data_IF_162696192928
#
_entry.id   IF_162696192928
#
_cell.length_a   1.000
_cell.length_b   1.000
_cell.length_c   1.000
_cell.angle_alpha   90.00
_cell.angle_beta   90.00
_cell.angle_gamma   90.00
#
_symmetry.space_group_name_H-M   'P 1'
#
loop_
_entity.id
_entity.type
_entity.pdbx_description
1 polymer ?
#
# COMPACT_ATOMS: atom_id res chain seq x y z
N UNK A 1 18.62 -11.55 -28.53
CA UNK A 1 19.07 -10.26 -28.06
C UNK A 1 19.54 -10.28 -26.51
N UNK A 2 20.83 -9.70 -26.45
CA UNK A 2 21.47 -10.17 -24.95
C UNK A 2 20.88 -9.91 -23.52
N UNK A 3 20.85 -10.70 -22.56
CA UNK A 3 20.69 -11.21 -21.24
C UNK A 3 20.84 -9.33 -20.76
N UNK A 4 19.51 -8.99 -20.21
CA UNK A 4 19.75 -7.86 -19.38
C UNK A 4 19.32 -8.34 -17.95
N UNK A 5 20.32 -8.34 -17.18
CA UNK A 5 20.21 -8.43 -15.56
C UNK A 5 19.49 -7.23 -15.29
N UNK A 6 18.31 -7.95 -14.42
CA UNK A 6 17.81 -6.69 -13.05
C UNK A 6 18.44 -5.87 -12.45
N UNK A 7 18.89 -4.37 -13.13
CA UNK A 7 19.17 -3.37 -12.77
C UNK A 7 17.82 -2.84 -11.76
N UNK A 8 18.17 -2.26 -10.19
CA UNK A 8 17.36 -1.67 -9.38
C UNK A 8 16.31 -0.42 -10.00
N UNK A 9 15.53 -0.75 -9.04
CA UNK A 9 14.25 0.05 -9.27
C UNK A 9 14.53 1.28 -9.14
N UNK A 10 14.24 2.48 -9.80
CA UNK A 10 13.86 3.77 -9.93
C UNK A 10 12.81 3.87 -9.00
N UNK A 11 12.77 4.32 -7.50
CA UNK A 11 11.18 4.53 -7.21
C UNK A 11 11.01 5.79 -7.41
N UNK A 12 10.09 5.94 -8.60
CA UNK A 12 9.09 6.96 -9.20
C UNK A 12 7.96 7.31 -8.03
N UNK A 13 8.01 7.96 -6.49
CA UNK A 13 7.11 8.35 -6.03
C UNK A 13 6.26 8.83 -6.84
N UNK A 14 5.08 8.37 -6.90
CA UNK A 14 4.55 9.47 -7.42
C UNK A 14 3.49 9.38 -6.09
N UNK A 15 3.55 10.35 -5.89
CA UNK A 15 2.73 11.36 -4.64
C UNK A 15 1.30 12.01 -5.29
N UNK A 16 0.78 10.83 -5.67
CA UNK A 16 -0.94 11.02 -5.66
C UNK A 16 -1.43 11.66 -4.09
N UNK A 17 -0.84 12.79 -3.83
CA UNK A 17 -1.45 13.93 -2.69
C UNK A 17 -3.21 13.89 -3.10
N UNK A 18 -3.67 13.27 -2.71
CA UNK A 18 -5.16 12.79 -2.35
C UNK A 18 -5.60 13.61 -1.32
N UNK A 19 -5.83 14.81 -1.36
CA UNK A 19 -6.58 16.56 -0.43
C UNK A 19 -7.68 15.73 -0.43
N UNK A 20 -8.04 14.56 0.45
CA UNK A 20 -8.59 14.88 1.71
C UNK A 20 -8.85 15.79 2.57
N UNK A 21 -9.85 17.07 2.14
CA UNK A 21 -9.84 18.11 3.32
C UNK A 21 -10.74 17.80 4.20
N UNK A 22 -10.10 17.30 4.99
CA UNK A 22 -10.45 16.94 6.46
C UNK A 22 -9.25 16.83 7.30
N UNK A 23 -8.53 17.48 7.97
CA UNK A 23 -7.65 18.19 8.68
C UNK A 23 -7.16 16.84 9.40
N UNK A 24 -6.33 16.23 8.89
CA UNK A 24 -5.78 15.01 10.10
C UNK A 24 -4.27 15.72 10.45
N UNK A 25 -3.96 16.28 11.53
CA UNK A 25 -3.28 16.94 12.19
C UNK A 25 -2.51 15.45 12.98
N UNK A 26 -1.59 15.67 12.23
CA UNK A 26 -0.49 14.64 12.30
C UNK A 26 -0.01 14.95 13.90
N UNK A 27 -0.60 14.87 15.00
CA UNK A 27 0.27 14.82 16.05
C UNK A 27 1.40 14.43 16.49
N UNK A 28 1.92 14.83 15.90
CA UNK A 28 3.62 14.12 16.30
C UNK A 28 3.96 13.97 17.37
N UNK A 29 4.05 13.15 18.06
CA UNK A 29 4.03 12.72 19.73
C UNK A 29 5.19 13.24 19.94
N UNK A 30 5.49 14.28 20.99
CA UNK A 30 6.60 14.45 21.69
C UNK A 30 6.68 13.25 22.58
N UNK A 31 8.13 13.05 22.66
CA UNK A 31 8.09 12.60 24.08
C UNK A 31 8.09 13.35 25.06
N UNK A 32 7.17 13.19 26.52
CA UNK A 32 7.30 13.79 27.56
C UNK A 32 8.26 13.92 27.96
N UNK A 33 9.08 14.92 27.93
CA UNK A 33 10.51 15.61 28.72
C UNK A 33 10.23 15.60 30.02
N UNK A 34 10.48 14.40 30.85
CA UNK A 34 9.98 14.98 32.16
C UNK A 34 11.52 15.49 32.50
N UNK A 35 10.62 16.96 33.27
CA UNK A 35 11.61 17.89 33.57
C UNK A 35 12.14 17.24 35.25
N UNK A 36 13.45 16.85 35.28
CA UNK A 36 14.24 16.27 36.17
C UNK A 36 13.76 17.88 37.10
N UNK A 37 13.00 17.66 37.76
CA UNK A 37 12.96 18.58 39.27
C UNK A 37 13.76 17.87 40.22
N UNK A 38 15.21 17.97 40.63
CA UNK A 38 15.91 18.12 41.36
C UNK A 38 15.82 18.59 42.78
N UNK A 39 14.89 18.21 43.06
CA UNK A 39 15.04 19.41 44.53
C UNK A 39 15.71 18.32 45.87
N UNK A 40 16.91 19.10 46.37
CA UNK A 40 17.94 18.80 47.13
C UNK A 40 17.33 19.61 48.56
N UNK A 41 15.53 18.96 48.69
CA UNK A 41 15.99 19.28 50.25
C UNK A 41 15.93 17.56 50.42
N UNK A 42 16.11 17.24 51.46
CA UNK A 42 16.48 15.82 52.51
C UNK A 42 14.90 15.59 52.71
N UNK A 43 14.23 14.58 51.88
CA UNK A 43 13.13 14.33 52.04
C UNK A 43 13.18 13.56 53.05
N UNK A 44 11.58 13.10 54.15
CA UNK A 44 11.48 12.42 55.36
C UNK A 44 11.91 11.30 55.05
N UNK A 45 12.43 9.86 55.68
CA UNK A 45 12.34 9.26 55.72
C UNK A 45 11.36 8.38 56.36
N UNK A 46 10.72 7.49 56.21
CA UNK A 46 9.88 6.53 56.97
C UNK A 46 10.20 4.88 56.67
N UNK A 47 10.60 4.01 57.57
CA UNK A 47 10.85 3.07 57.36
C UNK A 47 9.17 1.93 57.51
N UNK A 48 9.42 0.78 57.48
CA UNK A 48 7.84 0.21 57.78
C UNK A 48 8.20 -0.75 58.14
N UNK A 49 7.21 -1.60 58.85
CA UNK A 49 7.63 -2.96 59.41
C UNK A 49 7.74 -4.00 58.66
N UNK A 50 7.22 -3.77 57.33
CA UNK A 50 7.06 -4.96 56.44
C UNK A 50 8.60 -5.01 55.43
N UNK A 51 9.39 -3.70 55.52
CA UNK A 51 10.90 -3.87 55.20
C UNK A 51 10.38 -2.39 54.08
N UNK A 52 9.15 -2.38 53.50
CA UNK A 52 9.35 -1.04 52.87
C UNK A 52 9.81 -0.24 53.38
N UNK A 53 10.40 1.23 52.13
CA UNK A 53 10.80 2.24 52.53
C UNK A 53 10.50 3.44 51.90
N UNK A 54 10.19 4.72 52.69
CA UNK A 54 9.88 6.14 51.94
C UNK A 54 10.78 6.90 52.32
N UNK A 55 11.10 7.45 51.13
CA UNK A 55 11.77 8.93 51.04
C UNK A 55 11.60 10.50 50.34
N UNK A 56 10.63 11.45 51.00
CA UNK A 56 10.11 12.75 50.31
C UNK A 56 9.08 13.01 51.12
N UNK A 57 8.25 14.04 50.34
CA UNK A 57 7.60 15.36 51.12
C UNK A 57 6.46 14.07 51.94
N UNK A 58 6.44 14.70 53.40
CA UNK A 58 5.16 14.59 54.25
C UNK A 58 4.25 15.51 54.56
N UNK A 59 3.39 15.38 55.12
CA UNK A 59 2.23 16.21 55.92
C UNK A 59 2.44 15.38 57.08
N UNK A 60 1.71 16.22 57.92
CA UNK A 60 1.09 15.52 59.65
C UNK A 60 0.84 14.35 59.48
N UNK A 61 1.65 13.72 60.35
CA UNK A 61 1.21 12.66 60.97
C UNK A 61 1.76 11.31 60.03
N UNK A 62 3.07 11.55 59.21
CA UNK A 62 3.71 10.94 58.17
C UNK A 62 2.64 10.66 56.50
N UNK A 63 1.83 11.25 56.60
CA UNK A 63 1.02 11.52 55.23
C UNK A 63 1.99 11.61 53.91
N UNK A 64 2.38 10.76 52.97
CA UNK A 64 2.87 11.18 51.91
C UNK A 64 2.12 11.72 50.89
N UNK A 65 2.70 13.22 50.94
CA UNK A 65 2.02 14.43 50.09
C UNK A 65 2.99 14.71 49.52
N UNK A 66 3.22 15.12 48.27
CA UNK A 66 4.46 16.44 47.62
C UNK A 66 4.85 14.94 46.58
N UNK A 67 6.24 15.33 46.53
CA UNK A 67 7.15 14.26 46.14
C UNK A 67 7.82 13.35 46.17
N UNK A 68 8.28 11.81 45.75
CA UNK A 68 9.14 10.83 46.93
C UNK A 68 8.76 9.72 46.14
N UNK A 69 10.41 8.94 46.44
CA UNK A 69 10.34 7.80 46.11
C UNK A 69 9.86 6.55 47.01
N UNK A 70 9.19 5.52 46.89
CA UNK A 70 8.69 4.27 47.75
C UNK A 70 9.34 2.90 47.08
N UNK A 71 9.50 2.17 48.18
CA UNK A 71 10.34 0.86 47.70
C UNK A 71 9.43 -0.38 48.52
N UNK A 72 9.15 -1.34 47.72
CA UNK A 72 8.71 -2.45 48.53
C UNK A 72 9.43 -3.55 48.70
N UNK A 73 8.87 -4.10 49.71
CA UNK A 73 9.42 -5.31 50.58
C UNK A 73 9.99 -6.29 49.70
N UNK A 74 9.19 -6.17 48.15
CA UNK A 74 8.88 -7.34 47.15
C UNK A 74 9.75 -6.83 45.73
N UNK A 75 10.38 -5.78 46.31
CA UNK A 75 11.20 -5.16 45.12
C UNK A 75 10.70 -4.11 44.20
N UNK A 76 9.52 -3.82 44.32
CA UNK A 76 8.82 -3.07 42.79
C UNK A 76 9.76 -1.48 43.69
N UNK A 77 9.57 -0.12 43.10
CA UNK A 77 9.99 1.19 43.67
C UNK A 77 9.12 2.37 42.72
N UNK A 78 8.40 3.28 43.35
CA UNK A 78 7.44 4.01 42.72
C UNK A 78 8.17 5.39 43.01
N UNK A 79 8.65 6.31 42.11
CA UNK A 79 9.12 7.81 42.43
C UNK A 79 8.24 8.42 41.72
N UNK A 80 7.89 9.34 42.32
CA UNK A 80 6.57 10.35 41.59
C UNK A 80 5.64 11.07 42.51
N UNK A 81 5.01 11.80 42.15
CA UNK A 81 4.17 12.68 42.57
C UNK A 81 2.89 11.71 43.84
N UNK A 82 2.74 12.06 45.09
CA UNK A 82 1.36 11.78 46.44
C UNK A 82 0.63 12.55 46.72
N UNK A 83 -0.74 11.94 46.98
CA UNK A 83 -1.67 12.50 47.13
C UNK A 83 -2.20 11.88 48.54
N UNK A 84 -1.99 12.56 50.02
CA UNK A 84 -2.37 11.89 50.69
C UNK A 84 -2.62 10.04 50.65
N UNK A 85 -1.30 9.89 50.47
CA UNK A 85 -0.85 8.44 50.94
C UNK A 85 -0.70 7.48 48.79
N UNK A 86 -1.52 8.52 48.29
CA UNK A 86 -1.68 7.38 46.69
C UNK A 86 -1.14 8.45 45.91
N UNK A 87 -0.76 7.42 45.12
CA UNK A 87 0.64 8.06 43.92
C UNK A 87 -0.65 8.97 43.01
N UNK A 88 0.13 10.10 42.70
CA UNK A 88 -0.91 10.75 41.65
C UNK A 88 0.59 11.66 40.42
N UNK A 89 -0.39 12.13 39.77
CA UNK A 89 0.31 12.84 38.61
C UNK A 89 1.26 11.82 38.02
N UNK A 90 2.43 12.71 37.77
CA UNK A 90 3.73 12.26 36.97
C UNK A 90 4.42 11.09 37.79
N UNK A 91 4.94 9.92 37.99
CA UNK A 91 5.69 8.84 38.71
C UNK A 91 6.23 7.94 37.62
N UNK A 92 7.21 7.08 38.19
CA UNK A 92 8.08 6.11 37.37
C UNK A 92 7.91 4.69 38.58
N UNK A 93 7.14 3.76 37.84
CA UNK A 93 7.10 2.78 38.78
C UNK A 93 7.84 1.79 38.01
N UNK A 94 8.62 0.66 38.85
CA UNK A 94 9.54 -0.47 38.42
C UNK A 94 8.99 -1.70 38.76
N UNK A 95 8.57 -2.49 38.44
CA UNK A 95 8.18 -4.15 38.81
C UNK A 95 9.37 -4.87 38.02
N UNK A 96 9.82 -5.42 39.23
CA UNK A 96 11.53 -6.21 38.98
C UNK A 96 10.28 -7.39 38.18
N UNK A 97 11.26 -7.81 37.00
CA UNK A 97 10.87 -9.17 36.27
C UNK A 97 9.94 -8.89 35.40
N UNK A 98 9.22 -7.41 35.35
CA UNK A 98 7.99 -7.55 35.07
C UNK A 98 8.00 -6.12 33.92
N UNK A 99 8.65 -5.15 34.06
CA UNK A 99 8.91 -3.87 33.16
C UNK A 99 8.91 -2.36 34.60
N UNK A 100 9.12 -1.14 33.49
CA UNK A 100 8.91 -0.28 33.80
C UNK A 100 8.00 0.75 33.12
N UNK A 101 7.05 1.31 33.92
CA UNK A 101 5.77 2.59 33.57
C UNK A 101 7.04 3.46 33.76
N UNK A 102 6.07 5.43 32.75
CA UNK A 102 6.78 6.70 33.50
C UNK A 102 5.29 6.95 32.75
N UNK A 103 4.73 7.78 33.64
CA UNK A 103 3.82 8.70 33.18
C UNK A 103 2.73 8.86 34.59
N UNK A 104 1.18 9.27 33.61
CA UNK A 104 -0.05 9.56 34.57
C UNK A 104 0.09 8.77 36.02
N UNK A 105 -0.42 8.83 36.92
CA UNK A 105 -1.48 8.23 37.62
C UNK A 105 -2.40 8.83 38.41
N UNK A 106 -3.58 8.26 38.67
CA UNK A 106 -4.57 8.44 39.23
C UNK A 106 -5.12 7.44 40.43
N UNK A 107 -5.30 7.91 41.48
CA UNK A 107 -5.50 7.10 42.87
C UNK A 107 -4.86 5.57 42.65
N UNK A 108 -3.12 5.96 42.47
CA UNK A 108 -2.65 4.49 42.59
C UNK A 108 -3.23 4.02 41.34
N UNK A 109 -3.06 4.28 40.42
CA UNK A 109 -3.19 3.20 39.30
C UNK A 109 -2.81 4.15 37.69
N UNK A 110 -2.14 3.39 36.95
CA UNK A 110 -1.69 4.33 35.87
C UNK A 110 -2.65 4.86 35.38
N UNK A 111 -2.89 5.50 34.71
CA UNK A 111 -4.08 6.81 33.70
C UNK A 111 -3.48 8.14 33.19
N UNK A 112 -3.97 8.23 32.05
CA UNK A 112 -3.35 9.68 30.97
C UNK A 112 -2.61 8.96 30.36
N UNK A 113 -1.39 9.95 30.04
CA UNK A 113 -0.23 9.39 29.32
C UNK A 113 0.67 8.93 30.08
N UNK A 114 1.82 7.62 29.48
CA UNK A 114 2.62 7.30 30.05
C UNK A 114 3.40 5.78 29.09
N UNK A 115 4.10 5.52 29.15
CA UNK A 115 4.73 4.52 28.44
C UNK A 115 5.54 3.08 29.51
N UNK A 116 5.28 1.94 28.66
CA UNK A 116 5.57 0.99 29.65
C UNK A 116 6.56 0.03 29.18
N UNK A 117 7.42 -0.41 28.99
CA UNK A 117 8.84 -1.20 28.44
C UNK A 117 8.67 -2.49 29.40
N UNK A 118 8.03 -3.16 28.53
CA UNK A 118 8.03 -4.83 29.24
C UNK A 118 9.81 -5.15 29.38
N UNK A 119 9.70 -5.91 30.54
CA UNK A 119 11.02 -7.03 30.77
C UNK A 119 10.84 -8.61 30.59
N UNK A 120 11.81 -9.41 29.85
CA UNK A 120 11.48 -10.28 29.92
C UNK A 120 12.74 -11.32 30.40
N UNK A 121 12.56 -12.66 30.60
CA UNK A 121 13.70 -13.66 30.95
C UNK A 121 14.02 -13.84 29.88
N UNK A 122 15.35 -13.45 29.61
CA UNK A 122 15.50 -14.24 27.93
C UNK A 122 15.26 -12.58 27.06
N UNK A 123 15.83 -13.28 25.54
CA UNK A 123 15.19 -12.29 24.48
C UNK A 123 13.60 -12.18 23.79
N UNK A 124 12.90 -11.78 23.75
CA UNK A 124 11.20 -11.82 23.61
C UNK A 124 11.38 -12.64 22.46
N UNK A 125 10.63 -12.97 22.41
CA UNK A 125 9.73 -14.20 20.80
C UNK A 125 8.90 -12.87 19.99
N UNK A 126 9.28 -13.20 19.11
CA UNK A 126 8.56 -12.62 17.65
C UNK A 126 7.08 -11.71 18.00
N UNK A 127 6.76 -11.07 18.10
CA UNK A 127 5.79 -10.30 18.09
C UNK A 127 5.00 -10.56 19.62
N UNK A 128 5.53 -10.68 20.75
CA UNK A 128 6.07 -9.78 21.96
C UNK A 128 5.60 -8.47 21.92
N UNK A 129 4.77 -7.29 22.70
CA UNK A 129 4.93 -6.08 23.20
C UNK A 129 6.18 -6.07 24.03
N UNK A 130 7.59 -5.61 23.36
CA UNK A 130 8.48 -4.74 24.19
C UNK A 130 8.20 -3.47 24.87
N UNK A 131 7.39 -2.40 23.94
CA UNK A 131 6.98 -1.06 24.83
C UNK A 131 5.63 -0.43 23.97
N UNK A 132 4.85 0.04 25.07
CA UNK A 132 3.64 0.96 24.73
C UNK A 132 3.57 2.07 25.21
N UNK A 133 3.34 3.15 24.07
CA UNK A 133 3.71 4.31 24.85
C UNK A 133 2.01 5.49 24.17
N UNK A 134 1.04 5.60 25.00
CA UNK A 134 0.10 6.30 24.69
C UNK A 134 -0.80 6.44 26.05
N UNK A 135 -2.35 6.18 25.90
CA UNK A 135 -3.10 6.47 26.80
C UNK A 135 -3.43 5.30 27.58
N UNK A 136 -3.63 5.76 29.16
CA UNK A 136 -3.93 4.87 30.31
C UNK A 136 -4.91 5.10 31.09
N UNK A 137 -5.50 4.19 31.03
CA UNK A 137 -7.57 3.95 31.94
C UNK A 137 -7.13 2.91 33.22
N UNK A 138 -7.16 3.36 34.21
CA UNK A 138 -6.85 2.37 35.46
C UNK A 138 -6.09 1.19 34.72
N UNK A 139 -5.02 1.10 34.87
CA UNK A 139 -4.01 0.00 34.68
C UNK A 139 -3.70 -0.44 33.43
N UNK A 140 -5.05 -0.05 32.40
CA UNK A 140 -5.16 -0.84 31.01
C UNK A 140 -4.89 0.60 30.23
N UNK A 141 -4.26 -0.23 29.18
CA UNK A 141 -3.90 0.58 28.03
C UNK A 141 -5.44 1.13 27.05
N UNK A 142 -5.29 2.39 27.35
CA UNK A 142 -6.33 3.10 26.91
C UNK A 142 -6.69 2.81 25.22
N UNK A 143 -7.42 4.31 25.00
CA UNK A 143 -8.16 4.36 23.44
C UNK A 143 -7.30 4.23 22.65
N UNK A 144 -6.06 4.84 22.38
CA UNK A 144 -4.76 4.94 21.62
C UNK A 144 -3.03 4.81 22.35
N UNK A 145 -1.94 4.48 20.96
CA UNK A 145 -0.84 4.52 21.39
C UNK A 145 -0.21 3.95 20.02
N UNK A 146 1.54 3.72 21.14
CA UNK A 146 2.03 3.43 19.87
C UNK A 146 2.61 1.95 20.92
N UNK A 147 2.89 0.57 20.07
CA UNK A 147 3.40 0.02 20.13
C UNK A 147 4.21 -0.97 19.49
N UNK A 148 5.60 -0.92 20.02
CA UNK A 148 6.23 -1.65 19.86
C UNK A 148 6.15 -3.33 19.85
N UNK A 149 6.30 -4.52 18.83
CA UNK A 149 6.55 -5.73 19.08
C UNK A 149 7.70 -6.27 18.44
N UNK A 150 8.89 -7.09 19.65
CA UNK A 150 9.78 -7.87 19.28
C UNK A 150 9.56 -8.73 17.69
N UNK A 151 10.64 -7.82 17.23
CA UNK A 151 11.60 -9.05 15.50
C UNK A 151 10.17 -8.39 14.50
N UNK A 152 9.06 -8.11 14.91
CA UNK A 152 7.67 -7.94 14.26
C UNK A 152 7.88 -6.33 13.50
N UNK A 153 7.67 -5.45 14.16
CA UNK A 153 7.41 -4.35 14.06
C UNK A 153 6.60 -3.20 14.99
N UNK A 154 5.91 -2.01 14.73
CA UNK A 154 5.56 -0.77 15.25
C UNK A 154 4.03 -0.68 14.42
N UNK A 155 2.93 -0.48 15.63
CA UNK A 155 1.77 -0.38 15.54
C UNK A 155 1.51 1.21 16.26
N UNK A 156 0.74 1.82 15.36
CA UNK A 156 0.40 3.33 15.55
C UNK A 156 -0.76 3.67 15.82
N UNK A 157 -2.20 3.63 16.31
CA UNK A 157 -3.48 3.68 16.56
C UNK A 157 -4.27 3.63 17.45
N UNK A 158 -5.89 3.31 17.09
CA UNK A 158 -6.55 2.73 18.13
C UNK A 158 -6.72 1.57 18.64
N UNK A 159 -7.05 1.13 20.08
CA UNK A 159 -6.86 0.29 21.06
C UNK A 159 -8.72 -0.15 21.75
N UNK A 160 -8.76 -1.12 21.90
CA UNK A 160 -10.38 -1.27 22.96
C UNK A 160 -9.72 -2.43 24.02
N UNK A 161 -9.42 -2.06 25.31
CA UNK A 161 -9.10 -3.48 26.01
C UNK A 161 -8.06 -4.12 26.01
N UNK A 162 -6.82 -3.38 25.67
CA UNK A 162 -5.74 -3.38 25.10
C UNK A 162 -5.31 -4.42 23.51
N UNK A 163 -6.55 -4.28 22.77
CA UNK A 163 -6.41 -4.69 21.35
C UNK A 163 -6.61 -4.08 20.18
N UNK A 164 -5.80 -4.23 19.51
CA UNK A 164 -5.88 -3.20 18.11
C UNK A 164 -7.55 -3.01 17.82
N UNK A 165 -8.07 -1.75 17.79
CA UNK A 165 -9.53 -1.59 16.88
C UNK A 165 -9.43 -0.02 16.54
N UNK A 166 -10.42 -0.01 15.70
CA UNK A 166 -10.42 1.02 14.78
C UNK A 166 -9.36 1.49 13.87
N UNK A 167 -8.33 2.84 13.73
CA UNK A 167 -7.91 2.97 12.77
C UNK A 167 -6.60 2.75 13.28
N UNK A 168 -5.77 2.31 12.46
CA UNK A 168 -4.40 2.31 12.77
C UNK A 168 -3.15 2.36 11.54
N UNK A 169 -1.79 2.74 12.25
CA UNK A 169 -0.89 2.46 11.18
C UNK A 169 -0.19 0.80 11.75
N UNK A 170 -0.14 0.05 10.91
CA UNK A 170 1.49 -1.30 11.52
C UNK A 170 2.41 -1.00 10.13
N UNK A 171 3.79 -1.13 11.03
CA UNK A 171 4.80 -0.61 10.11
C UNK A 171 5.85 -1.85 10.35
N UNK A 172 6.00 -3.70 9.78
CA UNK A 172 6.47 -4.57 9.81
C UNK A 172 7.68 -3.78 9.54
N UNK A 173 8.81 -4.40 10.38
CA UNK A 173 10.14 -4.63 10.12
C UNK A 173 11.17 -4.82 8.82
N UNK A 174 10.38 -5.64 7.76
CA UNK A 174 10.49 -5.92 6.45
C UNK A 174 10.32 -4.61 5.57
N UNK A 175 10.15 -3.61 6.03
CA UNK A 175 9.20 -2.05 5.33
C UNK A 175 8.05 -2.50 4.78
N UNK A 176 7.27 -3.39 5.07
CA UNK A 176 6.06 -3.50 4.76
C UNK A 176 5.09 -2.44 5.91
N UNK A 177 3.53 -1.71 5.08
CA UNK A 177 2.95 -0.93 5.92
C UNK A 177 1.43 -1.15 5.79
N UNK A 178 0.68 -1.28 6.50
CA UNK A 178 -0.35 -1.43 6.62
C UNK A 178 -0.93 0.25 7.53
N UNK A 179 -2.22 0.58 6.28
CA UNK A 179 -2.57 1.87 7.16
C UNK A 179 -4.31 1.60 6.66
N UNK A 180 -5.26 1.89 7.81
CA UNK A 180 -6.56 1.49 7.84
C UNK A 180 -6.90 0.83 9.20
N UNK A 181 -8.29 -0.13 9.15
CA UNK A 181 -9.32 -0.13 9.91
C UNK A 181 -9.01 -1.66 10.63
N UNK A 182 -9.01 -1.78 12.23
CA UNK A 182 -8.50 -2.79 12.76
C UNK A 182 -9.53 -3.29 13.25
N UNK A 183 -9.87 -4.60 13.99
CA UNK A 183 -10.71 -5.38 14.78
C UNK A 183 -9.99 -6.39 15.16
N UNK A 184 -10.16 -6.36 16.36
CA UNK A 184 -9.68 -7.28 17.27
C UNK A 184 -8.28 -8.14 16.98
N UNK A 185 -7.14 -7.23 17.00
CA UNK A 185 -6.02 -7.17 16.46
C UNK A 185 -5.95 -7.73 14.82
N UNK A 186 -7.15 -7.72 14.49
CA UNK A 186 -6.34 -7.97 12.84
C UNK A 186 -7.08 -7.08 11.66
N UNK A 187 -6.34 -6.92 11.07
CA UNK A 187 -7.06 -5.91 9.30
C UNK A 187 -8.29 -6.26 9.59
N UNK A 188 -9.03 -5.20 9.15
CA UNK A 188 -10.51 -5.42 8.39
C UNK A 188 -11.18 -4.35 7.86
N UNK A 189 -12.28 -4.43 6.99
CA UNK A 189 -12.31 -2.85 6.60
C UNK A 189 -11.83 -2.32 5.87
N UNK A 190 -11.76 -0.63 5.70
CA UNK A 190 -11.10 -0.29 4.54
C UNK A 190 -9.58 -0.18 4.90
N UNK A 191 -9.08 -0.23 3.72
CA UNK A 191 -7.26 0.21 4.18
C UNK A 191 -6.27 0.26 3.01
N UNK A 192 -5.33 0.37 3.04
CA UNK A 192 -3.89 -0.08 2.37
C UNK A 192 -2.97 -0.58 3.16
N UNK A 193 -2.05 -1.44 2.06
CA UNK A 193 -1.30 -1.90 2.71
C UNK A 193 -0.44 -2.38 1.10
N UNK A 194 0.66 -1.70 1.89
CA UNK A 194 2.22 -1.20 0.81
C UNK A 194 3.50 -1.96 0.95
N UNK A 195 3.49 -2.83 0.29
CA UNK A 195 5.10 -4.11 0.21
C UNK A 195 5.90 -3.20 0.18
N UNK A 196 7.43 -3.85 0.49
CA UNK A 196 8.31 -2.82 0.43
C UNK A 196 8.83 -3.06 -1.10
N UNK A 197 8.44 -3.70 -1.71
CA UNK A 197 8.82 -3.45 -3.01
C UNK A 197 7.67 -2.81 -3.75
N UNK A 198 7.24 -2.05 -3.16
CA UNK A 198 6.14 -0.92 -3.95
C UNK A 198 4.75 -1.39 -4.32
N UNK A 199 4.43 -2.21 -4.30
CA UNK A 199 3.01 -3.02 -4.51
C UNK A 199 2.21 -2.41 -3.37
N UNK A 200 0.70 -2.26 -3.97
CA UNK A 200 -0.52 -1.68 -3.06
C UNK A 200 -1.55 -2.19 -3.35
N UNK A 201 -2.03 -2.99 -2.13
CA UNK A 201 -3.16 -3.88 -2.00
C UNK A 201 -4.40 -2.46 -1.18
N UNK A 202 -5.13 -2.58 -1.93
CA UNK A 202 -6.11 -1.03 -1.39
C UNK A 202 -7.58 -1.66 -1.63
N UNK A 203 -8.48 -1.90 -0.78
CA UNK A 203 -9.63 -1.93 -0.25
C UNK A 203 -10.03 -2.62 0.62
N UNK A 204 -11.25 -3.22 0.74
CA UNK A 204 -11.91 -3.70 1.96
C UNK A 204 -11.21 -5.06 2.40
N UNK A 205 -10.61 -5.28 3.58
CA UNK A 205 -9.73 -6.35 4.33
C UNK A 205 -10.77 -7.07 5.24
N UNK A 206 -10.94 -8.16 5.30
CA UNK A 206 -11.09 -9.18 6.20
C UNK A 206 -10.65 -10.10 6.54
N UNK A 207 -10.24 -9.99 8.36
CA UNK A 207 -9.10 -11.22 8.64
C UNK A 207 -7.92 -10.97 8.01
N UNK A 208 -7.29 -10.37 7.78
CA UNK A 208 -5.75 -9.87 7.42
C UNK A 208 -5.87 -9.68 5.95
N UNK A 209 -6.92 -10.16 5.36
CA UNK A 209 -6.83 -10.99 3.54
C UNK A 209 -7.82 -9.47 3.14
N UNK A 210 -7.19 -8.84 1.70
CA UNK A 210 -7.82 -7.94 0.67
C UNK A 210 -8.73 -9.24 0.39
N UNK A 211 -10.19 -8.66 0.61
CA UNK A 211 -11.46 -9.44 0.16
C UNK A 211 -11.84 -8.88 -1.61
N UNK A 212 -12.10 -7.47 -1.51
CA UNK A 212 -12.33 -6.92 -2.04
C UNK A 212 -11.36 -5.58 -2.65
N UNK A 213 -10.81 -4.96 -3.62
CA UNK A 213 -10.45 -3.77 -4.07
C UNK A 213 -9.29 -4.30 -5.40
N UNK A 214 -8.34 -2.94 -5.21
CA UNK A 214 -7.39 -3.62 -6.18
C UNK A 214 -5.70 -3.73 -5.44
N UNK A 215 -5.14 -4.25 -6.75
CA UNK A 215 -3.91 -4.80 -6.43
C UNK A 215 -3.02 -3.93 -7.48
N UNK A 216 -1.75 -3.34 -7.08
CA UNK A 216 -1.13 -2.48 -8.01
C UNK A 216 0.60 -2.83 -7.84
N UNK A 217 0.90 -3.25 -8.85
CA UNK A 217 2.29 -3.23 -8.66
C UNK A 217 3.16 -2.86 -9.96
N UNK A 218 4.66 -3.26 -9.74
CA UNK A 218 5.49 -2.64 -10.98
C UNK A 218 5.46 -4.21 -12.12
N UNK A 219 6.14 -3.66 -13.42
CA UNK A 219 5.86 -4.68 -14.36
C UNK A 219 6.88 -4.06 -15.04
N UNK A 220 7.57 -4.70 -15.96
CA UNK A 220 8.31 -4.22 -16.96
C UNK A 220 8.00 -2.77 -17.59
N UNK A 221 8.22 -1.83 -17.58
CA UNK A 221 8.54 -0.32 -17.96
C UNK A 221 6.86 0.45 -17.44
N UNK A 222 6.38 -0.12 -16.98
CA UNK A 222 4.80 0.62 -16.20
C UNK A 222 4.41 -0.07 -14.98
N UNK A 223 3.01 0.31 -14.68
CA UNK A 223 2.46 -0.42 -13.63
C UNK A 223 0.80 -1.03 -14.10
N UNK A 224 0.86 -2.10 -13.05
CA UNK A 224 -0.12 -3.28 -13.13
C UNK A 224 -1.21 -2.91 -12.71
N UNK A 225 -2.51 -3.19 -12.67
CA UNK A 225 -3.47 -2.92 -12.03
C UNK A 225 -4.34 -4.17 -12.43
N UNK A 226 -4.96 -5.04 -11.18
CA UNK A 226 -5.89 -6.05 -10.55
C UNK A 226 -6.86 -6.21 -9.83
N UNK A 227 -8.38 -6.32 -9.86
CA UNK A 227 -9.13 -6.29 -9.26
C UNK A 227 -9.05 -7.47 -8.31
N UNK A 228 -9.35 -7.32 -7.07
CA UNK A 228 -9.21 -8.80 -6.36
C UNK A 228 -11.00 -8.79 -6.02
N UNK A 229 -11.60 -9.70 -6.24
CA UNK A 229 -13.26 -10.21 -6.09
C UNK A 229 -13.06 -11.21 -4.92
N UNK A 230 -13.86 -11.43 -3.64
CA UNK A 230 -14.13 -12.45 -2.76
C UNK A 230 -13.03 -13.07 -2.57
N UNK A 231 -11.43 -12.47 -1.95
CA UNK A 231 -10.56 -12.98 -1.65
C UNK A 231 -9.66 -13.34 -2.89
N UNK A 232 -9.90 -13.09 -4.48
CA UNK A 232 -9.52 -13.98 -5.39
C UNK A 232 -9.07 -12.68 -6.32
N UNK A 233 -7.94 -12.79 -6.45
CA UNK A 233 -7.17 -11.72 -7.63
C UNK A 233 -7.54 -12.37 -9.19
N UNK A 234 -8.32 -11.05 -9.52
CA UNK A 234 -9.15 -11.71 -11.24
C UNK A 234 -7.90 -11.74 -12.22
N UNK A 235 -8.11 -12.30 -13.52
CA UNK A 235 -7.45 -12.51 -14.53
C UNK A 235 -7.63 -10.97 -14.87
N UNK A 236 -8.56 -10.34 -15.40
CA UNK A 236 -8.22 -8.72 -15.96
C UNK A 236 -6.99 -8.12 -15.47
N UNK A 237 -6.43 -7.21 -16.39
CA UNK A 237 -5.23 -6.50 -15.63
C UNK A 237 -5.43 -5.43 -16.70
N UNK A 238 -5.22 -4.17 -16.25
CA UNK A 238 -4.80 -2.72 -16.87
C UNK A 238 -3.16 -2.82 -16.46
N UNK A 239 -2.23 -2.25 -17.55
CA UNK A 239 -1.44 -2.13 -17.46
C UNK A 239 -0.92 -0.65 -18.19
N UNK A 240 -0.52 0.22 -17.28
CA UNK A 240 -0.13 1.42 -17.68
C UNK A 240 1.34 1.94 -17.83
N UNK A 241 2.12 2.11 -18.91
CA UNK A 241 3.16 2.51 -19.67
C UNK A 241 3.87 3.84 -19.08
N UNK A 242 5.02 3.90 -19.02
CA UNK A 242 6.05 5.18 -18.62
C UNK A 242 5.58 5.92 -19.85
N UNK A 243 5.40 5.57 -20.86
CA UNK A 243 5.30 6.62 -22.59
C UNK A 243 3.38 7.02 -22.20
N UNK A 244 2.22 6.46 -21.40
CA UNK A 244 1.07 6.41 -21.35
C UNK A 244 0.26 5.53 -22.23
N UNK A 245 1.28 4.99 -22.77
CA UNK A 245 0.72 3.39 -23.45
C UNK A 245 -0.12 2.64 -22.09
N UNK A 246 -1.64 2.03 -22.55
CA UNK A 246 -2.14 1.41 -21.75
C UNK A 246 -2.83 0.22 -22.42
N UNK A 247 -2.69 -0.84 -21.69
CA UNK A 247 -3.28 -2.24 -22.12
C UNK A 247 -4.06 -2.89 -21.07
N UNK A 248 -4.73 -3.37 -21.60
CA UNK A 248 -6.07 -3.88 -20.76
C UNK A 248 -6.58 -5.48 -21.59
N UNK A 249 -6.51 -6.53 -20.57
CA UNK A 249 -6.53 -7.55 -21.34
C UNK A 249 -6.72 -9.10 -20.31
N UNK A 250 -6.59 -10.03 -20.39
CA UNK A 250 -6.42 -10.83 -19.51
C UNK A 250 -5.51 -11.74 -19.35
N UNK A 251 -5.02 -12.10 -18.39
CA UNK A 251 -3.60 -12.94 -18.28
C UNK A 251 -4.19 -14.38 -17.55
N UNK A 252 -3.47 -15.49 -18.34
CA UNK A 252 -3.11 -16.73 -17.53
C UNK A 252 -1.92 -16.75 -17.36
N UNK A 253 -1.48 -16.69 -16.13
CA UNK A 253 -0.16 -16.40 -16.00
C UNK A 253 0.48 -15.11 -15.98
N UNK A 254 1.57 -15.23 -16.81
CA UNK A 254 1.90 -14.09 -17.06
C UNK A 254 2.03 -13.94 -18.84
N UNK A 255 0.89 -14.50 -19.50
CA UNK A 255 0.88 -14.13 -21.16
C UNK A 255 -0.54 -13.91 -21.00
N UNK A 256 -0.96 -12.93 -21.67
CA UNK A 256 -1.96 -12.50 -22.24
C UNK A 256 -3.19 -13.39 -23.16
N UNK A 257 -4.12 -13.41 -22.65
CA UNK A 257 -5.04 -14.80 -23.39
C UNK A 257 -6.04 -14.19 -24.11
N UNK A 258 -6.71 -14.32 -25.56
CA UNK A 258 -7.75 -13.67 -25.99
C UNK A 258 -7.13 -12.63 -26.63
N UNK A 259 -8.55 -11.35 -26.83
CA UNK A 259 -7.98 -9.84 -27.40
C UNK A 259 -7.56 -9.30 -26.36
N UNK A 260 -6.69 -8.29 -26.31
CA UNK A 260 -6.10 -7.01 -25.59
C UNK A 260 -7.13 -5.92 -26.66
N UNK A 261 -6.67 -4.36 -25.66
CA UNK A 261 -7.20 -3.43 -26.22
C UNK A 261 -5.81 -2.73 -25.85
N UNK A 262 -5.03 -2.35 -26.85
CA UNK A 262 -4.32 -1.02 -26.17
C UNK A 262 -4.35 0.29 -26.77
N UNK A 263 -4.18 1.59 -26.17
CA UNK A 263 -4.42 2.51 -26.31
C UNK A 263 -3.18 3.58 -26.50
N UNK A 264 -2.48 3.91 -27.23
CA UNK A 264 -1.41 4.53 -27.27
C UNK A 264 -1.25 6.04 -27.01
N UNK A 265 -0.32 6.72 -26.46
CA UNK A 265 -0.07 8.11 -26.16
C UNK A 265 -0.28 8.47 -27.62
N UNK A 266 0.09 8.42 -28.47
CA UNK A 266 -0.59 9.09 -29.80
C UNK A 266 -1.95 9.37 -30.18
N UNK A 267 -2.68 8.62 -29.54
CA UNK A 267 -4.20 8.53 -29.88
C UNK A 267 -4.61 7.42 -30.80
N UNK A 268 -3.61 6.45 -31.29
CA UNK A 268 -3.69 5.21 -31.73
C UNK A 268 -4.38 4.14 -31.21
N UNK A 269 -4.84 3.22 -31.77
CA UNK A 269 -5.28 2.21 -30.80
C UNK A 269 -5.00 1.00 -31.22
N UNK A 270 -5.34 -0.54 -30.81
CA UNK A 270 -5.35 -1.90 -31.14
C UNK A 270 -5.97 -2.79 -30.24
N UNK A 271 -6.76 -3.39 -31.34
CA UNK A 271 -7.44 -4.36 -30.47
C UNK A 271 -7.43 -5.80 -31.36
N UNK A 272 -6.84 -6.87 -30.54
CA UNK A 272 -6.47 -8.06 -31.03
C UNK A 272 -5.35 -8.82 -30.22
N UNK A 273 -5.10 -9.81 -30.76
CA UNK A 273 -4.09 -11.23 -29.80
C UNK A 273 -2.81 -10.46 -29.76
N UNK A 274 -2.31 -10.53 -28.66
CA UNK A 274 -0.56 -10.67 -28.41
C UNK A 274 -0.40 -12.22 -28.16
N UNK A 275 0.89 -12.18 -28.97
CA UNK A 275 1.73 -13.57 -28.46
C UNK A 275 3.14 -13.08 -28.24
N UNK A 276 3.91 -13.18 -27.14
CA UNK A 276 4.93 -12.34 -25.99
C UNK A 276 5.17 -10.98 -26.56
N UNK A 277 3.89 -10.41 -25.96
CA UNK A 277 3.85 -9.10 -26.12
C UNK A 277 3.60 -8.00 -27.84
N UNK A 278 3.84 -9.27 -28.33
CA UNK A 278 4.10 -8.86 -30.08
C UNK A 278 2.46 -9.27 -30.91
N UNK A 279 2.00 -7.96 -31.54
CA UNK A 279 0.82 -7.95 -32.37
C UNK A 279 0.89 -9.51 -32.88
N UNK A 280 0.20 -10.36 -32.86
CA UNK A 280 -0.10 -11.81 -33.98
C UNK A 280 -1.36 -12.21 -33.80
N UNK A 281 -1.86 -13.11 -34.67
CA UNK A 281 -2.92 -13.51 -35.57
C UNK A 281 -4.38 -12.27 -36.07
N UNK A 282 -5.65 -12.44 -35.34
CA UNK A 282 -6.38 -11.26 -36.10
C UNK A 282 -6.16 -10.15 -35.32
N UNK A 283 -6.44 -9.16 -35.60
CA UNK A 283 -6.63 -7.64 -34.68
C UNK A 283 -6.95 -6.37 -35.64
N UNK A 284 -7.25 -5.25 -35.04
CA UNK A 284 -7.91 -4.36 -35.56
C UNK A 284 -6.70 -3.13 -35.18
N UNK A 285 -6.03 -2.39 -35.62
CA UNK A 285 -5.52 -1.50 -35.62
C UNK A 285 -6.30 0.51 -36.11
N UNK A 286 -6.41 0.95 -35.25
CA UNK A 286 -7.13 2.45 -35.12
C UNK A 286 -6.43 3.59 -35.71
N UNK A 287 -5.48 4.39 -36.44
CA UNK A 287 -5.24 5.34 -36.19
C UNK A 287 -5.55 6.42 -35.93
N UNK A 288 -5.24 7.75 -35.28
CA UNK A 288 -5.52 8.66 -34.44
C UNK A 288 -6.72 9.50 -35.45
N UNK A 289 -6.25 9.21 -36.66
CA UNK A 289 -6.91 9.95 -38.02
C UNK A 289 -8.04 9.10 -38.31
N UNK A 290 -8.46 8.59 -37.75
CA UNK A 290 -9.34 7.23 -38.15
C UNK A 290 -9.26 6.52 -39.12
N UNK A 291 -8.53 6.28 -39.98
CA UNK A 291 -8.11 5.39 -40.42
C UNK A 291 -7.66 4.19 -39.93
N UNK A 292 -8.44 2.68 -39.96
CA UNK A 292 -7.62 1.20 -39.39
C UNK A 292 -7.49 0.49 -40.83
N UNK A 293 -6.96 -0.48 -40.15
CA UNK A 293 -7.01 -2.20 -40.22
C UNK A 293 -7.44 -2.75 -39.70
N UNK A 294 -7.99 -3.30 -40.35
CA UNK A 294 -8.39 -5.15 -39.70
C UNK A 294 -8.13 -6.70 -40.76
N UNK A 295 -7.27 -7.57 -40.14
CA UNK A 295 -6.68 -8.23 -40.57
C UNK A 295 -5.65 -9.06 -39.88
N UNK A 296 -4.83 -9.80 -40.58
CA UNK A 296 -3.46 -10.79 -39.67
C UNK A 296 -2.51 -9.89 -39.65
N UNK A 297 -1.92 -9.95 -38.52
CA UNK A 297 -0.65 -9.72 -37.92
C UNK A 297 0.39 -10.67 -37.47
N UNK A 298 1.43 -10.13 -38.14
CA UNK A 298 2.92 -11.11 -37.34
C UNK A 298 3.86 -9.75 -37.17
N UNK A 299 4.58 -10.16 -36.16
CA UNK A 299 5.80 -9.51 -35.36
C UNK A 299 5.22 -8.01 -35.38
N UNK A 300 4.24 -7.56 -34.98
CA UNK A 300 3.72 -6.30 -34.87
C UNK A 300 3.52 -5.42 -36.26
N UNK A 301 3.73 -6.28 -37.65
CA UNK A 301 3.40 -5.64 -38.84
C UNK A 301 2.13 -6.25 -39.64
N UNK A 302 1.16 -5.84 -40.60
CA UNK A 302 0.43 -6.34 -40.98
C UNK A 302 0.22 -7.49 -42.06
N UNK A 303 -0.10 -8.96 -42.16
CA UNK A 303 0.13 -9.80 -42.59
C UNK A 303 -0.90 -10.35 -42.74
N UNK A 304 -0.58 -11.54 -43.90
CA UNK A 304 -2.05 -12.32 -44.28
C UNK A 304 -3.05 -11.55 -44.89
N UNK A 305 -3.96 -11.70 -45.14
CA UNK A 305 -5.41 -11.02 -45.24
C UNK A 305 -5.73 -10.52 -44.33
N UNK A 306 -6.03 -8.88 -45.15
CA UNK A 306 -6.78 -7.96 -44.20
C UNK A 306 -7.56 -6.76 -45.24
N UNK A 307 -7.86 -5.48 -44.53
CA UNK A 307 -8.69 -4.86 -44.89
C UNK A 307 -7.81 -3.70 -44.76
N UNK A 308 -7.71 -2.27 -45.21
CA UNK A 308 -7.09 -1.00 -44.90
C UNK A 308 -8.11 -0.38 -45.53
N UNK A 309 -9.01 0.71 -44.62
CA UNK A 309 -9.73 2.22 -44.21
C UNK A 309 -9.07 2.99 -44.15
N UNK A 310 -9.31 3.54 -45.16
CA UNK A 310 -8.61 5.50 -45.13
C UNK A 310 -9.52 6.23 -44.49
N UNK A 311 -10.65 6.08 -43.88
CA UNK A 311 -11.50 6.64 -43.00
C UNK A 311 -12.02 5.86 -41.96
N UNK A 312 -12.69 6.55 -41.38
CA UNK A 312 -13.26 5.97 -39.73
C UNK A 312 -14.63 5.45 -40.51
N UNK A 313 -15.14 5.54 -41.62
CA UNK A 313 -16.41 5.52 -42.04
C UNK A 313 -16.20 4.07 -43.23
N UNK A 314 -16.28 2.63 -42.53
CA UNK A 314 -16.03 1.72 -43.64
C UNK A 314 -16.93 1.60 -44.88
N UNK A 315 -17.83 2.44 -45.12
CA UNK A 315 -18.53 2.11 -46.04
C UNK A 315 -18.11 3.20 -47.23
N UNK A 316 -16.95 3.70 -46.97
CA UNK A 316 -16.19 4.39 -47.71
C UNK A 316 -15.11 4.05 -48.31
N UNK A 317 -13.89 4.37 -48.58
CA UNK A 317 -12.74 3.96 -49.17
C UNK A 317 -11.96 2.39 -48.44
N UNK A 318 -11.75 1.79 -49.27
CA UNK A 318 -10.95 0.60 -48.70
C UNK A 318 -10.08 -0.37 -49.52
N UNK A 319 -8.95 -0.82 -48.65
CA UNK A 319 -8.15 -1.58 -49.90
C UNK A 319 -8.15 -3.36 -49.00
N UNK A 320 -8.60 -4.13 -49.87
CA UNK A 320 -8.35 -5.44 -49.33
C UNK A 320 -7.41 -6.55 -50.04
N UNK A 321 -6.85 -7.34 -49.55
CA UNK A 321 -6.03 -8.34 -49.97
C UNK A 321 -5.17 -8.70 -48.90
N UNK A 322 -4.06 -8.87 -50.03
CA UNK A 322 -2.89 -10.13 -49.20
C UNK A 322 -1.65 -8.40 -48.33
N UNK A 323 -1.20 -8.43 -47.53
CA UNK A 323 0.01 -7.79 -46.79
C UNK A 323 0.96 -8.85 -46.29
N UNK A 324 2.09 -7.77 -46.83
CA UNK A 324 3.64 -9.08 -45.88
C UNK A 324 4.44 -7.72 -45.92
N UNK A 325 4.89 -8.07 -44.19
CA UNK A 325 6.07 -6.91 -43.04
C UNK A 325 5.36 -5.72 -43.59
N UNK A 326 4.07 -5.32 -43.09
CA UNK A 326 3.14 -4.01 -43.02
C UNK A 326 3.03 -3.48 -44.08
N UNK A 327 2.78 -3.81 -45.42
CA UNK A 327 2.87 -2.99 -46.92
C UNK A 327 1.77 -4.04 -47.44
N UNK A 328 1.57 -4.17 -48.21
CA UNK A 328 0.28 -4.57 -49.34
C UNK A 328 1.03 -5.30 -50.58
N UNK A 329 0.92 -6.10 -50.75
CA UNK A 329 1.95 -7.42 -51.32
C UNK A 329 0.62 -7.73 -52.84
N UNK A 330 1.22 -7.85 -53.54
CA UNK A 330 0.22 -8.40 -55.01
C UNK A 330 -0.63 -7.96 -55.85
N UNK A 331 -1.88 -8.28 -56.05
CA UNK A 331 -2.92 -8.16 -56.18
C UNK A 331 -3.98 -7.91 -55.06
N UNK A 332 -4.58 -6.64 -55.36
CA UNK A 332 -5.35 -6.17 -54.11
C UNK A 332 -6.58 -5.90 -54.52
N UNK A 333 -7.73 -5.45 -54.19
CA UNK A 333 -8.92 -4.88 -54.64
C UNK A 333 -9.29 -3.61 -54.19
N UNK A 334 -9.30 -2.26 -54.47
CA UNK A 334 -9.61 -1.54 -53.98
C UNK A 334 -11.38 -0.55 -54.49
N UNK A 335 -11.95 -0.43 -53.15
CA UNK A 335 -13.43 -0.25 -53.27
C UNK A 335 -13.10 1.32 -53.08
N UNK A 336 -13.59 2.06 -53.37
CA UNK A 336 -13.78 3.67 -53.24
C UNK A 336 -15.10 3.65 -52.87
N UNK A 337 -15.54 4.82 -52.74
CA UNK A 337 -16.69 5.68 -51.81
C UNK A 337 -17.66 5.49 -52.66
N UNK A 338 -17.60 5.69 -53.93
CA UNK A 338 -18.73 5.13 -54.89
C UNK A 338 -19.06 3.89 -55.42
N UNK A 339 -18.98 2.79 -54.44
CA UNK A 339 -18.59 1.42 -54.51
C UNK A 339 -18.18 0.68 -55.80
N UNK A 340 -17.17 1.70 -56.62
CA UNK A 340 -16.45 1.10 -57.74
C UNK A 340 -15.24 0.04 -57.45
N UNK A 341 -14.97 -0.50 -58.11
CA UNK A 341 -13.99 -1.84 -57.34
C UNK A 341 -12.89 -1.68 -58.53
N UNK A 342 -11.96 -1.55 -58.20
CA UNK A 342 -10.50 -1.71 -58.75
C UNK A 342 -9.47 -2.97 -58.46
N UNK A 343 -8.90 -3.74 -59.50
CA UNK A 343 -7.98 -4.39 -59.43
C UNK A 343 -6.48 -3.55 -58.94
N UNK A 344 -5.73 -3.90 -58.75
CA UNK A 344 -4.28 -3.14 -57.80
C UNK A 344 -3.39 -3.09 -58.03
N UNK A 345 -2.41 -3.69 -58.61
CA UNK A 345 -0.77 -4.51 -58.25
C UNK A 345 -0.06 -3.82 -57.41
N UNK A 346 0.56 -4.39 -56.41
CA UNK A 346 1.35 -3.71 -55.44
C UNK A 346 2.61 -4.30 -55.00
N UNK A 347 3.83 -3.67 -55.70
CA UNK A 347 5.37 -4.13 -55.51
C UNK A 347 6.01 -3.24 -54.21
N UNK A 348 6.85 -3.57 -53.41
CA UNK A 348 7.75 -2.96 -52.35
C UNK A 348 6.44 -1.72 -51.36
N UNK A 349 5.22 -1.86 -51.74
CA UNK A 349 4.51 -0.95 -50.90
C UNK A 349 4.40 0.42 -51.60
N UNK A 350 4.06 0.05 -53.26
CA UNK A 350 3.94 1.14 -54.20
C UNK A 350 3.08 0.07 -54.98
N UNK A 351 1.75 1.04 -55.50
CA UNK A 351 0.65 0.94 -56.78
C UNK A 351 1.86 0.50 -57.97
N UNK A 352 1.52 -0.48 -58.59
CA UNK A 352 1.90 -0.23 -60.20
C UNK A 352 1.26 -0.54 -61.06
N UNK A 353 0.10 -0.62 -60.64
CA UNK A 353 -0.99 -1.09 -61.76
C UNK A 353 -2.85 -0.82 -61.46
N UNK A 354 -3.42 -0.23 -61.97
CA UNK A 354 -5.11 -0.01 -61.41
C UNK A 354 -5.69 -0.20 -62.80
N UNK A 355 -6.84 -0.94 -62.47
CA UNK A 355 -7.40 -1.61 -63.66
C UNK A 355 -8.77 -1.31 -62.95
N UNK A 356 -10.01 -0.69 -63.62
CA UNK A 356 -11.26 -0.96 -63.62
C UNK A 356 -12.06 -2.57 -63.59
N UNK A 357 -12.38 -2.80 -62.28
CA UNK A 357 -13.43 -4.08 -62.42
C UNK A 357 -14.92 -3.82 -63.20
N UNK A 358 -14.81 -4.06 -63.89
CA UNK A 358 -16.04 -4.08 -64.73
C UNK A 358 -16.88 -5.49 -63.72
N UNK A 359 -18.20 -5.14 -63.36
CA UNK A 359 -19.08 -6.28 -62.66
C UNK A 359 -19.05 -7.16 -63.78
#
# INVERSE_FOLDING_TARGET
MKDRKFSRAVAIVIAFVICFTGGITLLAFKPVAIAEAISTTEGTKLDYSDGSHYEGDVEAGEIRNGTGSYSWSTGETYEGTWVNDVQSGNGKMVWPGLGTYTGQFQNGKRHGRGAFTWIYDGEPTTGQPISFDGEWEDDHIGSSGKMVFANLGIYEGGFSKGVREGQGTFTWDNGDQYFGMWAKDRISGDGILTLADGSLLEGQFNNNLLNRGTVTYAVDGGIATRNVLNGKLQSAVTIVYQDDTTVVGTLKGQEFVGNVTISYASGDSYVGALKNGIKSGKGTYTWKNGAHYVGEWSNDKMSGTGKYYYEKDESKNYLCGTFKDGLPLGTLIYVSDKKLQYNTVWQDGKCTNITYKKK
#
